data_IF_826897492988
#
_entry.id   IF_826897492988
#
_cell.length_a   1.000
_cell.length_b   1.000
_cell.length_c   1.000
_cell.angle_alpha   90.00
_cell.angle_beta   90.00
_cell.angle_gamma   90.00
#
_symmetry.space_group_name_H-M   'P 1'
#
loop_
_entity.id
_entity.type
_entity.pdbx_description
1 polymer ?
#
# COMPACT_ATOMS: atom_id res chain seq x y z
N UNK A 1 3.79 -20.35 1.67
CA UNK A 1 3.67 -18.99 1.37
C UNK A 1 4.76 -17.88 1.35
N UNK A 2 5.60 -17.95 0.81
CA UNK A 2 6.38 -17.27 0.15
C UNK A 2 6.57 -15.91 -0.02
N UNK A 3 6.61 -14.94 0.76
CA UNK A 3 6.29 -13.49 1.10
C UNK A 3 7.32 -12.59 0.02
N UNK A 4 6.80 -11.42 -0.41
CA UNK A 4 7.24 -10.80 -1.12
C UNK A 4 9.17 -10.64 -0.76
N UNK A 5 9.97 -10.10 -1.66
CA UNK A 5 11.57 -9.86 -1.56
C UNK A 5 11.63 -8.73 -1.29
N UNK A 6 12.42 -8.04 -0.35
CA UNK A 6 12.12 -6.87 -0.24
C UNK A 6 14.11 -6.43 -0.59
N UNK A 7 14.30 -5.56 -1.05
CA UNK A 7 15.40 -4.63 -1.52
C UNK A 7 15.70 -3.68 -1.14
N UNK A 8 16.71 -3.11 -0.58
CA UNK A 8 17.16 -1.58 -0.21
C UNK A 8 18.21 -1.06 -0.68
N UNK A 9 17.90 -0.20 -1.70
CA UNK A 9 18.94 0.97 -2.47
C UNK A 9 19.31 2.00 -1.54
N UNK A 10 18.87 2.18 -0.48
CA UNK A 10 19.54 3.63 0.06
C UNK A 10 18.42 4.40 0.41
N UNK A 11 18.34 4.76 -1.01
CA UNK A 11 16.72 6.02 -1.10
C UNK A 11 15.30 5.74 -1.61
N UNK A 12 15.22 4.66 -1.97
CA UNK A 12 14.26 3.46 -1.60
C UNK A 12 14.14 2.20 -1.45
N UNK A 13 13.00 1.24 -1.48
CA UNK A 13 13.18 -0.03 -1.14
C UNK A 13 11.90 -0.48 -2.29
N UNK A 14 12.12 -1.60 -2.87
CA UNK A 14 11.94 -2.44 -4.21
C UNK A 14 11.16 -3.31 -3.31
N UNK A 15 9.71 -3.71 -3.59
CA UNK A 15 9.22 -5.37 -3.09
C UNK A 15 8.60 -5.92 -4.42
N UNK A 16 9.18 -6.85 -4.25
CA UNK A 16 8.73 -7.59 -5.48
C UNK A 16 7.77 -9.25 -5.06
N UNK A 17 6.59 -9.71 -5.40
CA UNK A 17 6.08 -10.81 -5.53
C UNK A 17 5.65 -11.33 -6.84
N UNK A 18 6.80 -12.05 -7.22
CA UNK A 18 7.22 -13.23 -8.30
C UNK A 18 5.60 -14.21 -8.78
N UNK A 19 5.48 -14.17 -7.71
CA UNK A 19 3.89 -15.20 -7.69
C UNK A 19 2.80 -14.79 -7.62
N UNK A 20 2.40 -13.21 -7.46
CA UNK A 20 1.40 -12.51 -7.64
C UNK A 20 2.03 -11.32 -8.64
N UNK A 21 2.03 -10.88 -9.28
CA UNK A 21 2.89 -10.11 -10.70
C UNK A 21 1.63 -8.92 -11.15
N UNK A 22 0.27 -8.77 -10.30
CA UNK A 22 -0.58 -8.19 -10.77
C UNK A 22 -1.07 -7.15 -9.51
N UNK A 23 -0.38 -7.96 -8.03
CA UNK A 23 -0.92 -7.48 -6.92
C UNK A 23 0.39 -6.39 -7.03
N UNK A 24 -0.90 -4.99 -7.00
CA UNK A 24 0.72 -3.69 -7.53
C UNK A 24 1.49 -3.07 -5.81
N UNK A 25 0.62 -3.46 -4.80
CA UNK A 25 1.38 -2.91 -3.50
C UNK A 25 2.26 -3.74 -3.25
N UNK A 26 2.25 -5.21 -3.75
CA UNK A 26 3.26 -6.36 -3.21
C UNK A 26 4.52 -6.21 -4.56
N UNK A 27 4.37 -4.92 -5.51
CA UNK A 27 5.15 -5.18 -6.67
C UNK A 27 5.93 -3.55 -7.13
N UNK A 28 5.80 -2.84 -5.50
CA UNK A 28 5.69 -1.44 -5.70
C UNK A 28 7.97 -0.90 -5.38
N UNK A 29 7.89 0.38 -5.41
CA UNK A 29 8.85 0.93 -4.32
C UNK A 29 8.19 1.80 -3.41
N UNK A 30 9.00 1.76 -2.44
CA UNK A 30 8.65 3.06 -1.29
C UNK A 30 10.06 3.76 -1.37
N UNK A 31 9.65 5.20 -1.75
CA UNK A 31 11.18 6.20 -1.79
C UNK A 31 11.16 6.52 -0.12
N UNK A 32 12.10 6.05 0.85
CA UNK A 32 12.58 6.57 1.95
C UNK A 32 13.22 7.88 1.99
N UNK A 33 13.89 8.64 0.92
CA UNK A 33 14.67 9.73 1.38
C UNK A 33 13.16 10.90 0.89
N UNK A 34 12.63 11.79 1.99
CA UNK A 34 12.05 12.87 1.68
C UNK A 34 12.00 13.84 0.80
N UNK A 35 13.81 13.87 0.64
CA UNK A 35 13.87 15.25 -0.25
C UNK A 35 13.85 14.78 -1.63
N UNK A 36 13.66 13.87 -2.03
CA UNK A 36 13.52 13.22 -3.73
C UNK A 36 11.88 12.65 -3.94
N UNK A 37 11.07 13.22 -3.31
CA UNK A 37 9.34 12.74 -3.52
C UNK A 37 9.42 13.81 -4.67
N UNK A 38 10.01 14.95 -5.09
CA UNK A 38 9.43 15.88 -6.21
C UNK A 38 9.65 15.37 -7.12
N UNK A 39 11.03 14.46 -7.37
CA UNK A 39 11.58 13.62 -8.81
C UNK A 39 10.67 12.66 -9.03
N UNK A 40 9.59 13.01 -9.97
CA UNK A 40 8.83 12.19 -10.64
C UNK A 40 9.22 11.36 -11.69
N UNK A 41 9.94 12.37 -12.33
CA UNK A 41 11.26 11.29 -13.68
C UNK A 41 11.89 10.53 -13.16
N UNK A 42 12.62 10.64 -12.03
CA UNK A 42 13.60 9.74 -11.22
C UNK A 42 12.75 8.02 -10.79
N UNK A 43 12.04 8.26 -10.20
CA UNK A 43 10.92 7.26 -9.92
C UNK A 43 10.10 6.41 -10.98
N UNK A 44 9.64 7.16 -11.72
CA UNK A 44 9.04 6.42 -12.91
C UNK A 44 10.28 5.72 -13.76
N UNK A 45 11.77 6.01 -13.85
CA UNK A 45 12.66 5.53 -14.89
C UNK A 45 12.69 4.22 -13.66
N UNK A 46 12.88 4.39 -11.87
CA UNK A 46 13.87 3.46 -11.39
C UNK A 46 12.39 2.69 -11.21
N UNK A 47 11.10 2.92 -11.24
CA UNK A 47 10.29 1.66 -11.48
C UNK A 47 10.64 1.08 -12.55
N UNK A 48 10.56 1.67 -13.46
CA UNK A 48 10.43 0.63 -15.09
C UNK A 48 11.67 -0.26 -15.25
N UNK A 49 12.78 0.36 -14.22
CA UNK A 49 13.75 -0.37 -14.86
C UNK A 49 13.81 -1.87 -13.78
N UNK A 50 13.30 -1.74 -12.38
CA UNK A 50 12.63 -2.42 -11.80
C UNK A 50 11.62 -3.69 -12.07
N UNK A 51 10.93 -3.31 -13.01
CA UNK A 51 9.20 -3.85 -13.42
C UNK A 51 9.13 -3.56 -14.77
N UNK A 52 10.03 -4.38 -15.89
CA UNK A 52 9.79 -3.80 -17.33
C UNK A 52 8.68 -4.37 -18.12
N UNK A 53 8.01 -5.14 -17.12
CA UNK A 53 6.64 -6.01 -17.95
C UNK A 53 5.47 -5.29 -17.40
N UNK A 54 5.82 -4.35 -16.70
CA UNK A 54 4.38 -3.95 -15.91
C UNK A 54 4.05 -2.25 -16.65
N UNK A 55 2.58 -2.41 -16.55
CA UNK A 55 1.78 -1.01 -17.41
C UNK A 55 1.27 -0.15 -16.15
N UNK A 56 1.85 -0.15 -15.11
CA UNK A 56 1.62 0.54 -14.28
C UNK A 56 2.17 1.17 -13.29
N UNK A 57 1.69 1.70 -12.39
CA UNK A 57 3.36 2.44 -11.57
C UNK A 57 2.16 2.41 -9.92
N UNK A 58 3.38 1.65 -9.46
CA UNK A 58 2.92 1.71 -7.50
C UNK A 58 4.05 2.49 -6.96
N UNK A 59 4.37 3.47 -6.11
CA UNK A 59 5.13 4.26 -5.48
C UNK A 59 4.05 4.36 -3.97
N UNK A 60 5.39 4.68 -2.66
CA UNK A 60 4.77 5.04 -1.83
C UNK A 60 5.78 6.25 -1.49
N UNK A 61 5.14 7.03 -0.97
CA UNK A 61 6.00 8.35 -1.11
C UNK A 61 5.77 9.04 0.71
N UNK A 62 7.28 9.05 1.01
CA UNK A 62 6.83 9.63 2.58
C UNK A 62 6.17 10.96 3.23
N UNK A 63 5.80 11.65 1.93
CA UNK A 63 5.35 13.03 2.07
C UNK A 63 4.36 13.64 0.71
N UNK A 64 3.53 13.99 0.69
CA UNK A 64 3.10 14.67 -0.37
C UNK A 64 4.13 15.79 -1.01
N UNK A 65 4.20 15.47 -2.60
CA UNK A 65 4.74 16.15 -3.49
C UNK A 65 4.65 17.79 -3.02
N UNK A 66 5.50 18.53 -3.30
CA UNK A 66 5.14 20.22 -3.45
C UNK A 66 4.88 20.33 -4.70
N UNK A 67 5.37 19.64 -5.69
CA UNK A 67 5.18 20.14 -7.24
C UNK A 67 4.44 18.76 -7.79
N UNK A 68 2.50 18.93 -7.36
CA UNK A 68 1.70 17.77 -7.74
C UNK A 68 1.68 17.65 -9.01
N UNK A 69 1.75 18.61 -10.07
CA UNK A 69 1.79 18.80 -11.05
C UNK A 69 2.96 18.55 -12.04
N UNK A 70 3.83 18.60 -11.26
CA UNK A 70 4.89 17.15 -12.11
C UNK A 70 4.62 15.53 -12.11
N UNK A 71 3.90 15.85 -11.03
CA UNK A 71 4.08 13.98 -11.17
C UNK A 71 2.16 13.63 -12.18
N UNK A 72 1.49 14.87 -12.47
CA UNK A 72 0.23 14.76 -13.19
C UNK A 72 0.74 15.05 -14.55
N UNK A 73 1.47 16.28 -14.96
CA UNK A 73 2.41 15.81 -16.54
C UNK A 73 2.47 14.31 -16.54
N UNK A 74 2.96 13.36 -16.15
CA UNK A 74 3.49 12.04 -15.91
C UNK A 74 2.39 11.02 -16.08
N UNK A 75 1.11 11.71 -15.99
CA UNK A 75 -0.27 11.09 -16.07
C UNK A 75 -0.18 10.18 -14.65
N UNK A 76 0.30 10.37 -13.44
CA UNK A 76 0.62 9.67 -12.15
C UNK A 76 -0.45 10.66 -11.26
N UNK A 77 -1.58 9.72 -10.77
CA UNK A 77 -2.40 10.41 -9.35
C UNK A 77 -1.68 10.20 -8.46
N UNK A 78 -2.55 11.22 -8.12
CA UNK A 78 -1.25 11.00 -6.29
C UNK A 78 -2.64 10.91 -5.12
N UNK A 79 -2.52 9.94 -4.19
CA UNK A 79 -3.54 9.91 -3.65
C UNK A 79 -2.99 10.39 -1.97
N UNK A 80 -3.86 11.19 -1.26
CA UNK A 80 -2.91 11.14 0.28
C UNK A 80 -3.76 10.34 1.28
N UNK A 81 -3.06 9.45 1.76
CA UNK A 81 -3.24 8.59 3.15
C UNK A 81 -2.64 9.20 4.60
N UNK A 82 -3.55 9.59 5.11
CA UNK A 82 -3.09 9.54 6.93
C UNK A 82 -2.75 8.73 7.45
N UNK A 83 -1.22 9.09 7.61
CA UNK A 83 -0.84 7.94 9.17
C UNK A 83 -1.14 8.33 10.34
N UNK A 84 -1.97 7.16 11.01
CA UNK A 84 -2.19 7.49 12.55
C UNK A 84 -1.10 7.33 12.98
N UNK A 85 -0.40 7.81 14.12
CA UNK A 85 0.46 6.92 15.10
C UNK A 85 0.20 7.69 16.59
N UNK A 86 0.64 6.23 17.53
CA UNK A 86 0.20 6.98 18.96
C UNK A 86 1.75 6.39 19.65
N UNK A 87 2.03 7.74 20.14
CA UNK A 87 3.45 7.39 21.50
C UNK A 87 2.91 6.74 22.51
N UNK A 88 1.97 6.65 22.97
CA UNK A 88 1.09 5.80 24.15
C UNK A 88 0.77 4.35 23.45
N UNK A 89 0.38 3.86 24.36
CA UNK A 89 -0.39 2.33 23.78
C UNK A 89 -2.07 2.74 23.95
N UNK A 90 -3.28 2.41 22.97
CA UNK A 90 -4.23 3.08 22.79
C UNK A 90 -4.70 2.37 23.87
N UNK A 91 -5.78 3.00 25.03
CA UNK A 91 -6.40 2.28 26.49
C UNK A 91 -7.67 1.94 25.31
N UNK A 92 -7.67 0.19 25.37
CA UNK A 92 -8.96 -0.50 25.11
C UNK A 92 -10.25 0.05 25.84
N UNK A 93 -11.08 0.51 25.13
CA UNK A 93 -12.53 0.42 26.22
C UNK A 93 -13.28 -0.86 26.30
N UNK A 94 -13.68 -1.01 27.20
CA UNK A 94 -14.92 -2.16 27.23
C UNK A 94 -15.68 -2.05 25.99
N UNK A 95 -16.15 -3.54 25.69
CA UNK A 95 -16.73 -4.17 24.67
C UNK A 95 -17.92 -3.73 24.63
N UNK A 96 -19.04 -2.76 23.55
CA UNK A 96 -20.53 -2.73 24.29
C UNK A 96 -20.98 -3.87 24.35
N UNK A 97 -22.35 -3.79 24.98
CA UNK A 97 -23.07 -5.13 25.35
C UNK A 97 -23.07 -6.14 24.35
N UNK A 98 -23.37 -7.37 25.02
CA UNK A 98 -23.36 -8.59 23.55
C UNK A 98 -22.61 -8.76 22.91
N UNK A 99 -21.38 -8.19 22.50
CA UNK A 99 -20.26 -7.75 21.49
C UNK A 99 -19.27 -8.77 22.63
N UNK A 100 -18.30 -10.14 21.46
CA UNK A 100 -16.83 -10.37 21.87
C UNK A 100 -16.09 -10.60 21.05
N UNK A 101 -14.38 -10.67 21.36
CA UNK A 101 -13.40 -10.44 20.51
C UNK A 101 -12.60 -11.52 20.44
N UNK A 102 -11.98 -12.47 19.57
CA UNK A 102 -11.38 -13.54 19.93
C UNK A 102 -10.67 -13.47 18.82
N UNK A 103 -9.19 -14.34 18.73
CA UNK A 103 -8.56 -14.44 17.74
C UNK A 103 -8.96 -15.45 16.71
N UNK A 104 -8.71 -14.92 15.37
CA UNK A 104 -9.05 -15.79 14.29
C UNK A 104 -8.20 -16.71 14.06
N UNK A 105 -9.12 -18.30 13.59
CA UNK A 105 -8.30 -19.41 13.32
C UNK A 105 -8.88 -19.67 12.71
N UNK A 106 -8.13 -21.16 11.85
CA UNK A 106 -8.76 -21.95 11.02
C UNK A 106 -9.88 -21.26 9.88
N UNK A 107 -11.22 -21.32 9.73
CA UNK A 107 -12.17 -21.55 8.86
C UNK A 107 -12.53 -19.23 9.16
N UNK A 108 -12.15 -19.11 10.13
CA UNK A 108 -12.10 -17.96 10.50
C UNK A 108 -11.77 -17.26 9.27
N UNK A 109 -10.75 -17.39 8.49
CA UNK A 109 -9.69 -16.25 7.48
C UNK A 109 -10.97 -16.65 6.40
N UNK A 110 -11.56 -17.86 6.14
CA UNK A 110 -12.40 -17.96 4.92
C UNK A 110 -13.56 -16.91 4.90
N UNK A 111 -14.08 -17.14 6.63
CA UNK A 111 -15.25 -16.30 6.60
C UNK A 111 -14.95 -14.76 6.65
N UNK A 112 -13.73 -14.32 7.37
CA UNK A 112 -14.24 -13.19 7.36
C UNK A 112 -13.65 -12.25 5.51
N UNK A 113 -12.68 -13.54 4.86
CA UNK A 113 -12.79 -12.96 3.40
C UNK A 113 -14.37 -13.22 2.85
N UNK A 114 -14.86 -13.62 2.89
CA UNK A 114 -16.38 -13.71 2.10
C UNK A 114 -16.83 -12.72 3.00
N UNK A 115 -17.22 -12.18 4.20
CA UNK A 115 -17.46 -11.22 4.73
C UNK A 115 -17.12 -9.84 3.93
N UNK A 116 -16.14 -9.72 4.08
CA UNK A 116 -15.42 -8.61 3.35
C UNK A 116 -15.78 -8.31 1.79
N UNK A 117 -16.00 -9.51 1.35
CA UNK A 117 -16.29 -9.69 -0.79
C UNK A 117 -17.81 -9.05 -0.52
N UNK A 118 -18.71 -9.80 0.52
CA UNK A 118 -19.65 -9.35 0.61
C UNK A 118 -20.16 -8.00 0.81
N UNK A 119 -19.23 -7.25 1.74
CA UNK A 119 -19.51 -5.87 2.36
C UNK A 119 -18.76 -4.77 0.96
N UNK A 120 -17.44 -5.34 0.13
CA UNK A 120 -17.25 -4.89 -0.78
C UNK A 120 -18.33 -4.66 -1.85
N UNK A 121 -19.42 -5.94 -2.56
CA UNK A 121 -20.06 -5.68 -3.47
C UNK A 121 -21.32 -4.53 -2.37
N UNK A 122 -21.62 -4.71 -1.76
CA UNK A 122 -22.65 -3.85 -0.82
C UNK A 122 -22.30 -2.46 -1.39
N UNK A 123 -20.88 -1.67 -1.06
CA UNK A 123 -20.72 -0.32 -0.83
C UNK A 123 -20.10 0.04 -2.54
N UNK A 124 -20.01 -0.76 -2.94
CA UNK A 124 -19.89 -0.49 -4.53
C UNK A 124 -17.89 0.10 -4.18
N UNK A 125 -17.31 0.03 -3.31
CA UNK A 125 -16.25 0.69 -3.18
C UNK A 125 -15.13 0.39 -4.04
N UNK A 126 -15.12 -0.53 -5.19
CA UNK A 126 -14.56 -1.25 -5.63
C UNK A 126 -15.36 -1.68 -7.73
N UNK A 127 -15.65 -0.66 -7.71
CA UNK A 127 -16.64 -0.93 -9.12
C UNK A 127 -16.29 0.28 -9.88
#
# INVERSE_FOLDING_TARGET
>A
MTGSSIDDRGDHVVVRTRGNPDYHWGNCLLVTDPASVDDAHRWLARFAEEFPDARWFAAGLTKLPTDIDAWRRQHIELEQLDVLTAATLPHAAALAHGYSVRHLRDTDWELLAERQIAENINNGEYD
#
